data_IF_385709424016
#
_entry.id   IF_385709424016
#
_cell.length_a   1.000
_cell.length_b   1.000
_cell.length_c   1.000
_cell.angle_alpha   90.00
_cell.angle_beta   90.00
_cell.angle_gamma   90.00
#
_symmetry.space_group_name_H-M   'P 1'
#
loop_
_entity.id
_entity.type
_entity.pdbx_description
1 polymer ?
#
# COMPACT_ATOMS: atom_id res chain seq x y z
N UNK A 1 -7.70 45.83 15.74
CA UNK A 1 -7.91 45.20 14.53
C UNK A 1 -7.75 43.98 14.56
N UNK A 2 -8.76 43.49 14.12
CA UNK A 2 -10.15 42.59 15.04
C UNK A 2 -9.05 41.00 13.92
N UNK A 3 -9.23 39.82 14.85
CA UNK A 3 -8.55 39.27 14.78
C UNK A 3 -9.50 37.82 13.85
N UNK A 4 -10.14 38.46 12.58
CA UNK A 4 -10.91 37.35 11.72
C UNK A 4 -10.62 36.33 11.38
N UNK A 5 -9.36 35.60 11.80
CA UNK A 5 -9.01 34.38 11.78
C UNK A 5 -9.57 33.54 12.47
N UNK A 6 -10.67 33.65 14.02
CA UNK A 6 -11.02 33.49 14.62
C UNK A 6 -12.54 32.75 14.36
N UNK A 7 -12.95 33.25 12.97
CA UNK A 7 -14.34 32.93 12.82
C UNK A 7 -14.65 32.20 11.27
N UNK A 8 -13.37 31.23 10.92
CA UNK A 8 -13.04 30.44 10.16
C UNK A 8 -13.57 29.14 10.25
N UNK A 9 -14.85 28.59 9.78
CA UNK A 9 -14.92 27.45 9.93
C UNK A 9 -14.46 26.12 9.95
N UNK A 10 -13.01 26.25 9.73
CA UNK A 10 -11.65 25.23 9.74
C UNK A 10 -10.87 25.37 11.09
N UNK A 11 -10.81 26.25 11.62
CA UNK A 11 -10.01 26.83 12.86
C UNK A 11 -9.84 26.04 13.90
N UNK A 12 -11.50 25.25 14.59
CA UNK A 12 -11.37 24.65 15.30
C UNK A 12 -11.65 23.08 15.28
N UNK A 13 -10.74 22.89 14.65
CA UNK A 13 -10.48 21.06 14.91
C UNK A 13 -9.07 21.11 16.02
N UNK A 14 -9.82 20.63 17.15
CA UNK A 14 -8.65 20.35 18.30
C UNK A 14 -7.64 19.34 17.57
N UNK A 15 -6.36 20.27 17.20
CA UNK A 15 -5.63 19.52 16.78
C UNK A 15 -5.04 18.44 17.41
N UNK A 16 -4.99 17.22 17.26
CA UNK A 16 -4.42 16.32 18.32
C UNK A 16 -2.42 16.88 18.26
N UNK A 17 -2.11 16.01 19.15
CA UNK A 17 -0.63 16.11 18.85
C UNK A 17 0.10 15.54 17.78
N UNK A 18 0.12 16.27 16.90
CA UNK A 18 1.22 16.07 15.91
C UNK A 18 2.46 15.52 16.03
N UNK A 19 3.18 15.88 16.61
CA UNK A 19 4.11 16.12 17.15
C UNK A 19 4.93 14.70 16.95
N UNK A 20 4.40 13.73 16.82
CA UNK A 20 4.55 12.35 16.38
C UNK A 20 4.82 12.02 15.17
N UNK A 21 4.43 12.74 14.32
CA UNK A 21 4.07 12.53 13.14
C UNK A 21 5.02 12.87 12.30
N UNK A 22 6.11 12.12 12.28
CA UNK A 22 7.98 12.62 11.48
C UNK A 22 7.47 11.69 10.19
N UNK A 23 7.71 12.87 9.06
CA UNK A 23 7.78 11.68 7.47
C UNK A 23 8.53 10.49 7.65
N UNK A 24 9.27 9.97 8.78
CA UNK A 24 9.82 9.04 8.61
C UNK A 24 9.15 7.60 8.18
N UNK A 25 8.69 6.66 7.11
CA UNK A 25 8.72 6.10 7.08
C UNK A 25 9.33 4.49 7.20
N UNK A 26 10.39 4.52 7.36
CA UNK A 26 11.81 3.68 7.61
C UNK A 26 11.19 2.28 8.27
N UNK A 27 10.80 2.39 9.53
CA UNK A 27 10.18 1.09 10.08
C UNK A 27 9.35 0.56 10.19
N UNK A 28 8.13 0.89 9.49
CA UNK A 28 6.78 0.28 8.36
C UNK A 28 7.85 -0.09 7.22
N UNK A 29 8.44 0.51 6.50
CA UNK A 29 9.02 -0.02 5.07
C UNK A 29 9.79 -1.15 5.51
N UNK A 30 10.34 -1.57 6.56
CA UNK A 30 11.37 -2.44 7.12
C UNK A 30 10.53 -3.57 7.42
N UNK A 31 9.26 -3.28 8.42
CA UNK A 31 8.32 -4.23 8.64
C UNK A 31 7.88 -4.84 7.21
N UNK A 32 6.83 -4.53 5.93
CA UNK A 32 6.53 -4.63 5.20
C UNK A 32 7.77 -5.48 4.16
N UNK A 33 9.24 -5.05 4.19
CA UNK A 33 10.30 -5.70 3.10
C UNK A 33 10.38 -7.05 3.89
N UNK A 34 10.60 -6.77 5.04
CA UNK A 34 10.57 -8.45 5.94
C UNK A 34 9.61 -9.62 5.48
N UNK A 35 8.44 -9.30 5.87
CA UNK A 35 7.42 -9.99 5.01
C UNK A 35 7.50 -10.28 3.89
N UNK A 36 7.56 -9.59 2.85
CA UNK A 36 8.01 -10.27 1.49
C UNK A 36 9.16 -11.01 1.06
N UNK A 37 10.30 -11.06 1.81
CA UNK A 37 11.60 -11.49 2.12
C UNK A 37 10.96 -12.91 2.90
N UNK A 38 10.25 -12.95 3.68
CA UNK A 38 9.54 -14.18 3.90
C UNK A 38 9.17 -15.39 3.27
N UNK A 39 8.15 -14.05 2.66
CA UNK A 39 7.36 -14.75 1.21
C UNK A 39 8.32 -15.81 0.35
N UNK A 40 9.52 -14.91 -0.38
CA UNK A 40 9.97 -15.64 -1.11
C UNK A 40 11.07 -16.23 -0.58
N UNK A 41 11.56 -16.01 0.11
CA UNK A 41 12.35 -17.04 0.87
C UNK A 41 11.81 -18.75 1.00
N UNK A 42 10.38 -18.92 1.01
CA UNK A 42 9.98 -19.87 0.95
C UNK A 42 8.98 -20.22 -0.05
N UNK A 43 9.65 -19.44 -1.50
CA UNK A 43 8.65 -19.92 -2.32
C UNK A 43 9.43 -20.36 -3.59
N UNK A 44 8.68 -21.56 -4.28
CA UNK A 44 8.80 -22.18 -5.37
C UNK A 44 9.69 -21.53 -6.79
N UNK A 45 10.87 -21.92 -7.09
CA UNK A 45 11.36 -21.46 -7.77
C UNK A 45 10.68 -20.68 -8.94
N UNK A 46 8.92 -21.41 -9.63
CA UNK A 46 8.84 -21.31 -10.62
C UNK A 46 7.74 -20.05 -9.95
N UNK A 47 7.48 -19.64 -9.11
CA UNK A 47 6.77 -18.44 -8.85
C UNK A 47 7.66 -17.16 -9.07
N UNK A 48 9.05 -17.29 -9.02
CA UNK A 48 9.51 -15.71 -9.80
C UNK A 48 9.20 -15.77 -11.36
N UNK A 49 9.56 -16.47 -11.89
CA UNK A 49 8.51 -16.35 -13.57
C UNK A 49 6.71 -16.41 -13.74
N UNK A 50 6.32 -16.35 -12.52
CA UNK A 50 5.11 -16.20 -12.61
C UNK A 50 4.21 -14.75 -12.83
N UNK A 51 2.99 -14.93 -12.84
CA UNK A 51 2.45 -13.04 -13.74
C UNK A 51 2.08 -12.73 -12.23
N UNK A 52 2.47 -11.44 -11.85
CA UNK A 52 1.87 -10.65 -11.07
C UNK A 52 0.23 -10.22 -11.75
N UNK A 53 -0.60 -9.26 -10.47
CA UNK A 53 -1.75 -8.41 -10.53
C UNK A 53 -1.31 -7.55 -11.98
N UNK A 54 0.15 -7.01 -11.75
CA UNK A 54 0.44 -6.24 -12.97
C UNK A 54 0.47 -7.27 -14.39
N UNK A 55 -0.27 -6.58 -15.39
CA UNK A 55 -0.07 -6.92 -17.04
C UNK A 55 1.22 -6.92 -16.89
N UNK A 56 1.82 -8.06 -17.66
CA UNK A 56 3.23 -8.19 -18.16
C UNK A 56 4.24 -8.14 -17.36
N UNK A 57 3.95 -8.28 -16.20
CA UNK A 57 5.01 -8.18 -15.10
C UNK A 57 4.92 -9.61 -14.54
N UNK A 58 6.73 -10.02 -14.47
CA UNK A 58 6.59 -11.35 -13.48
C UNK A 58 6.71 -11.12 -12.17
N UNK A 59 6.82 -12.12 -11.37
CA UNK A 59 7.57 -11.42 -9.77
C UNK A 59 9.21 -11.32 -9.79
N UNK A 60 9.72 -12.04 -10.77
CA UNK A 60 11.37 -11.50 -10.74
C UNK A 60 11.29 -9.90 -11.52
N UNK A 61 10.92 -9.55 -11.91
CA UNK A 61 10.82 -7.71 -12.71
C UNK A 61 9.94 -7.00 -11.41
N UNK A 62 8.89 -7.88 -10.90
CA UNK A 62 8.74 -6.69 -9.90
C UNK A 62 9.46 -6.45 -8.71
N UNK A 63 9.90 -7.48 -8.14
CA UNK A 63 11.21 -7.81 -7.35
C UNK A 63 12.33 -6.83 -7.57
N UNK A 64 12.85 -6.91 -8.69
CA UNK A 64 13.73 -6.30 -9.21
C UNK A 64 13.54 -4.53 -9.28
N UNK A 65 12.33 -4.29 -9.81
CA UNK A 65 11.97 -3.01 -9.78
C UNK A 65 11.94 -2.06 -8.34
N UNK A 66 11.36 -2.99 -7.23
CA UNK A 66 11.22 -2.53 -5.94
C UNK A 66 12.76 -1.92 -5.58
N UNK A 67 13.51 -3.15 -5.23
CA UNK A 67 14.66 -3.35 -4.90
C UNK A 67 15.97 -1.86 -5.80
N UNK A 68 15.03 -1.96 -7.44
CA UNK A 68 15.73 -0.78 -7.83
C UNK A 68 15.20 0.63 -7.25
N UNK A 69 13.88 0.89 -7.26
CA UNK A 69 13.19 1.93 -6.88
C UNK A 69 13.85 2.42 -5.34
N UNK A 70 13.85 1.42 -4.48
CA UNK A 70 13.98 1.73 -3.03
C UNK A 70 15.74 1.92 -2.78
N UNK A 71 16.63 1.71 -4.06
CA UNK A 71 18.24 1.80 -3.88
C UNK A 71 18.15 2.99 -4.19
N UNK A 72 17.33 3.51 -5.02
CA UNK A 72 17.38 5.22 -6.01
C UNK A 72 17.71 6.53 -5.08
N UNK A 73 18.65 7.07 -5.47
CA UNK A 73 18.15 8.64 -4.38
C UNK A 73 17.38 9.14 -5.20
N UNK A 74 17.38 10.79 -4.48
CA UNK A 74 16.34 11.45 -5.29
C UNK A 74 16.85 12.11 -6.58
N UNK A 75 18.19 12.16 -6.34
CA UNK A 75 18.35 12.66 -7.83
C UNK A 75 18.54 11.48 -8.93
N UNK A 76 18.74 10.00 -8.53
CA UNK A 76 18.13 9.42 -9.16
C UNK A 76 16.71 9.34 -9.91
N UNK A 77 15.83 9.83 -9.01
CA UNK A 77 14.18 9.89 -9.39
C UNK A 77 13.96 10.63 -10.39
N UNK A 78 14.74 11.73 -10.27
CA UNK A 78 14.24 13.36 -10.74
C UNK A 78 15.21 12.88 -12.01
N UNK A 79 16.36 12.62 -12.34
CA UNK A 79 16.70 12.07 -13.70
C UNK A 79 16.01 11.16 -14.37
N UNK A 80 15.63 10.49 -13.91
CA UNK A 80 14.78 9.48 -14.51
C UNK A 80 12.79 10.02 -14.98
N UNK A 81 12.56 11.05 -14.21
CA UNK A 81 11.53 12.07 -15.18
C UNK A 81 11.89 12.73 -15.95
N UNK A 82 12.77 13.17 -16.17
CA UNK A 82 13.76 14.01 -17.08
C UNK A 82 13.79 13.25 -18.54
N UNK A 83 13.35 12.19 -18.28
CA UNK A 83 13.82 11.26 -19.16
C UNK A 83 14.91 10.29 -19.35
N UNK A 84 16.10 10.79 -18.25
CA UNK A 84 17.37 10.04 -18.30
C UNK A 84 17.52 8.91 -18.05
N UNK A 85 17.89 7.46 -18.89
CA UNK A 85 17.73 6.13 -18.29
C UNK A 85 18.11 6.21 -17.08
N UNK A 86 17.61 5.11 -16.01
CA UNK A 86 17.70 5.09 -15.04
C UNK A 86 19.13 3.46 -15.16
N UNK A 87 20.11 3.84 -14.35
CA UNK A 87 21.31 2.67 -14.59
C UNK A 87 20.79 1.14 -13.98
N UNK A 88 20.39 0.43 -14.75
CA UNK A 88 19.74 -0.74 -14.47
C UNK A 88 21.00 -1.82 -14.36
N UNK A 89 21.68 -1.99 -12.88
CA UNK A 89 22.48 -2.82 -12.30
C UNK A 89 21.85 -4.06 -12.11
N UNK A 90 22.14 -5.23 -12.99
CA UNK A 90 21.59 -6.29 -12.70
C UNK A 90 21.56 -6.53 -11.45
N UNK A 91 20.44 -6.95 -10.94
CA UNK A 91 20.39 -7.47 -9.43
C UNK A 91 20.42 -8.74 -9.24
N UNK A 92 21.38 -9.55 -9.18
CA UNK A 92 22.05 -11.13 -9.12
C UNK A 92 20.89 -11.76 -8.30
N UNK A 93 20.80 -10.72 -6.47
CA UNK A 93 20.46 -11.77 -6.00
C UNK A 93 19.55 -10.36 -5.67
N UNK A 94 18.13 -10.69 -5.76
CA UNK A 94 16.74 -9.57 -5.31
C UNK A 94 16.82 -9.86 -4.05
N UNK A 95 16.76 -10.82 -3.49
CA UNK A 95 16.49 -11.01 -1.68
C UNK A 95 17.08 -10.35 -1.09
N UNK A 96 18.25 -10.71 -0.90
CA UNK A 96 19.59 -10.09 -0.32
C UNK A 96 19.69 -8.64 -0.57
N UNK A 97 19.53 -8.01 -1.42
CA UNK A 97 19.13 -6.58 -1.87
C UNK A 97 18.15 -6.35 -0.98
N UNK A 98 16.82 -7.10 -1.19
CA UNK A 98 15.66 -6.40 -0.02
C UNK A 98 16.21 -5.77 1.38
N UNK A 99 16.76 -7.53 1.54
CA UNK A 99 16.95 -7.24 3.28
C UNK A 99 18.33 -6.29 3.30
N UNK A 100 18.76 -6.19 2.63
CA UNK A 100 19.91 -4.73 2.56
C UNK A 100 19.22 -3.81 2.62
N UNK A 101 18.01 -3.15 1.79
CA UNK A 101 17.85 -1.65 1.84
C UNK A 101 16.55 -1.64 2.91
N UNK A 102 16.31 -3.37 3.85
CA UNK A 102 15.49 -2.94 4.88
C UNK A 102 16.48 -2.43 6.27
N UNK A 103 17.86 -2.55 6.35
CA UNK A 103 18.54 -2.85 7.13
C UNK A 103 19.33 -1.48 7.18
N UNK A 104 18.97 -0.55 5.60
CA UNK A 104 19.66 0.75 5.55
C UNK A 104 18.81 2.24 6.63
N UNK A 105 20.08 2.47 7.82
CA UNK A 105 19.53 3.47 8.43
C UNK A 105 19.15 4.77 7.77
N UNK A 106 18.09 4.71 6.28
CA UNK A 106 17.74 5.82 5.84
C UNK A 106 16.53 6.43 5.98
N UNK A 107 16.07 7.62 6.14
CA UNK A 107 14.31 7.73 6.11
C UNK A 107 13.84 7.77 3.98
N UNK A 108 12.39 6.96 4.57
CA UNK A 108 11.99 6.60 4.19
C UNK A 108 10.89 7.77 3.71
N UNK A 109 10.40 7.58 2.49
CA UNK A 109 9.06 8.48 1.97
C UNK A 109 8.02 7.42 2.32
N UNK A 110 6.59 8.22 2.24
CA UNK A 110 5.50 7.71 2.04
C UNK A 110 5.37 6.50 0.63
N UNK A 111 5.97 7.08 -0.35
CA UNK A 111 5.78 6.88 -1.85
C UNK A 111 7.07 5.78 -1.81
N UNK A 112 7.99 5.52 -0.85
CA UNK A 112 9.04 4.28 -0.16
C UNK A 112 7.77 2.84 -0.03
N UNK A 113 7.32 3.58 0.82
CA UNK A 113 6.09 2.59 1.80
C UNK A 113 5.07 1.62 0.79
N UNK A 114 4.57 2.70 0.09
CA UNK A 114 3.40 2.16 -0.68
C UNK A 114 3.97 1.61 -2.11
N UNK A 115 4.87 1.65 -2.37
CA UNK A 115 5.96 1.16 -3.83
C UNK A 115 6.39 -0.74 -3.11
N UNK A 116 7.10 -0.42 -1.48
CA UNK A 116 6.62 -1.81 -0.87
C UNK A 116 5.22 -2.83 -0.86
N UNK A 117 4.33 -1.96 -0.13
CA UNK A 117 3.39 -2.71 0.40
C UNK A 117 2.46 -3.32 -0.78
N UNK A 118 2.24 -2.53 -2.19
CA UNK A 118 1.73 -2.92 -3.31
C UNK A 118 2.16 -4.08 -3.79
N UNK A 119 3.79 -4.23 -3.86
CA UNK A 119 4.50 -4.92 -4.35
C UNK A 119 4.16 -6.55 -3.85
N UNK A 120 4.42 -5.93 -2.55
CA UNK A 120 4.28 -7.53 -1.38
C UNK A 120 2.86 -7.97 -1.72
N UNK A 121 1.60 -6.73 -1.46
CA UNK A 121 0.30 -7.81 -2.23
C UNK A 121 0.29 -8.21 -3.07
N UNK A 122 0.92 -8.13 -4.31
CA UNK A 122 0.89 -8.40 -5.77
C UNK A 122 1.60 -9.56 -5.92
N UNK A 123 2.70 -9.52 -5.06
CA UNK A 123 3.40 -11.19 -5.66
C UNK A 123 2.96 -11.90 -4.44
N UNK A 124 2.64 -11.97 -3.18
CA UNK A 124 2.00 -12.89 -2.25
C UNK A 124 0.43 -13.48 -3.18
N UNK A 125 -0.37 -12.14 -3.44
CA UNK A 125 -1.40 -12.84 -4.28
C UNK A 125 -1.08 -13.85 -5.41
N UNK A 126 -0.20 -13.28 -6.38
CA UNK A 126 1.07 -14.43 -7.06
C UNK A 126 0.90 -15.67 -6.72
N UNK A 127 1.83 -15.86 -5.17
CA UNK A 127 2.33 -17.19 -4.63
C UNK A 127 1.21 -17.91 -3.80
N UNK A 128 -0.24 -17.50 -4.00
CA UNK A 128 -1.63 -18.00 -3.13
C UNK A 128 -1.32 -17.49 -1.94
N UNK A 129 -0.78 -16.88 -0.94
CA UNK A 129 -0.74 -16.70 0.20
C UNK A 129 -0.87 -15.64 0.85
N UNK A 130 -1.73 -15.75 1.70
CA UNK A 130 -1.67 -14.36 3.02
C UNK A 130 -1.02 -13.68 3.36
N UNK A 131 -0.41 -12.72 3.23
CA UNK A 131 0.36 -11.87 4.19
C UNK A 131 -0.36 -10.95 5.14
N UNK A 132 0.31 -10.74 6.69
CA UNK A 132 -0.45 -9.70 7.02
C UNK A 132 0.45 -8.61 6.70
N UNK A 133 0.04 -7.61 7.38
CA UNK A 133 0.35 -6.04 6.75
C UNK A 133 -0.56 -5.25 8.06
N UNK A 134 0.23 -4.40 8.96
CA UNK A 134 -0.04 -4.04 10.26
C UNK A 134 -1.37 -2.95 9.45
N UNK A 135 -2.71 -2.63 9.99
CA UNK A 135 -3.75 -2.14 9.21
C UNK A 135 -3.20 -0.69 9.67
N UNK A 136 -2.82 -0.16 10.37
CA UNK A 136 -2.23 1.19 10.22
C UNK A 136 -1.50 1.71 8.82
N UNK A 137 -0.32 0.73 8.97
CA UNK A 137 0.37 1.16 7.23
C UNK A 137 -0.54 0.45 6.57
N UNK A 138 -1.67 -0.04 5.79
CA UNK A 138 -2.28 -0.04 4.90
C UNK A 138 -3.27 1.12 4.62
N UNK A 139 -4.09 1.41 5.71
CA UNK A 139 -4.33 2.60 5.98
C UNK A 139 -3.70 3.95 5.34
N UNK A 140 -2.43 3.99 5.94
CA UNK A 140 -1.41 5.01 5.43
C UNK A 140 -1.35 4.64 3.75
N UNK A 141 -0.87 3.97 3.35
CA UNK A 141 -1.26 3.61 1.60
C UNK A 141 -2.45 4.19 1.20
N UNK A 142 -3.40 3.68 1.43
CA UNK A 142 -4.72 3.85 1.19
C UNK A 142 -4.77 5.40 0.91
N UNK A 143 -4.75 6.40 2.13
CA UNK A 143 -4.77 7.14 2.01
C UNK A 143 -3.77 8.28 0.82
N UNK A 144 -2.92 7.75 1.06
CA UNK A 144 -1.59 8.00 -0.07
C UNK A 144 -1.76 8.15 -1.61
N UNK A 145 -2.30 6.85 -1.60
CA UNK A 145 -2.95 6.40 -3.07
C UNK A 145 -4.31 7.10 -3.59
N UNK A 146 -5.01 7.23 -3.04
CA UNK A 146 -6.24 8.11 -2.75
C UNK A 146 -6.20 9.33 -3.41
N UNK A 147 -5.03 10.10 -2.64
CA UNK A 147 -4.72 11.45 -3.04
C UNK A 147 -4.06 11.50 -4.29
N UNK A 148 -3.21 10.34 -4.61
CA UNK A 148 -2.02 10.22 -6.04
C UNK A 148 -3.08 9.59 -6.94
N UNK A 149 -3.99 9.23 -6.97
CA UNK A 149 -4.78 8.20 -8.28
C UNK A 149 -4.74 8.65 -9.58
N UNK A 150 -5.10 8.23 -10.43
CA UNK A 150 -5.50 9.02 -11.62
C UNK A 150 -6.67 8.72 -11.59
N UNK A 151 -7.29 9.95 -12.59
CA UNK A 151 -8.51 10.53 -12.75
C UNK A 151 -9.71 9.40 -12.87
N UNK A 152 -9.66 8.81 -13.50
CA UNK A 152 -10.04 7.08 -13.39
C UNK A 152 -10.78 6.63 -12.31
N UNK A 153 -9.61 5.71 -11.35
CA UNK A 153 -9.82 5.68 -10.32
C UNK A 153 -10.54 6.81 -9.08
N UNK A 154 -10.21 7.85 -9.48
CA UNK A 154 -10.80 9.25 -8.52
C UNK A 154 -12.50 9.03 -8.61
N UNK A 155 -12.92 9.26 -10.01
CA UNK A 155 -14.24 9.08 -10.39
C UNK A 155 -14.80 7.74 -10.14
N UNK A 156 -14.13 6.80 -9.32
CA UNK A 156 -14.65 5.87 -9.12
C UNK A 156 -15.26 5.66 -7.66
N UNK A 157 -13.99 6.54 -6.88
CA UNK A 157 -14.28 6.88 -5.86
C UNK A 157 -15.18 7.96 -5.04
N UNK A 158 -15.44 8.89 -6.32
CA UNK A 158 -16.50 9.91 -5.76
C UNK A 158 -17.59 9.62 -5.50
N UNK A 159 -18.16 10.27 -4.50
CA UNK A 159 -18.77 10.06 -3.68
C UNK A 159 -19.34 8.28 -2.63
N UNK A 160 -18.13 7.62 -2.31
CA UNK A 160 -17.76 6.42 -1.97
C UNK A 160 -17.21 7.13 -0.73
N UNK A 161 -16.58 5.90 0.36
CA UNK A 161 -16.22 5.73 1.44
C UNK A 161 -15.49 4.66 1.34
N UNK A 162 -14.43 3.77 1.25
CA UNK A 162 -13.72 2.67 1.01
C UNK A 162 -13.43 2.15 2.54
N UNK A 163 -14.28 1.69 3.44
CA UNK A 163 -13.72 1.00 5.18
C UNK A 163 -12.80 -0.52 5.18
N UNK A 164 -12.18 -0.27 5.68
CA UNK A 164 -11.21 -1.54 5.96
C UNK A 164 -12.20 -2.23 6.86
N UNK A 165 -12.34 -3.61 6.67
CA UNK A 165 -13.19 -4.63 7.82
C UNK A 165 -11.82 -5.37 8.56
N UNK A 166 -10.95 -5.30 8.72
CA UNK A 166 -9.38 -5.66 8.97
C UNK A 166 -8.90 -4.69 9.79
N UNK A 167 -9.46 -3.39 9.48
CA UNK A 167 -8.27 -1.96 10.17
C UNK A 167 -9.94 -1.18 10.51
N UNK A 168 -9.30 -0.33 11.86
CA UNK A 168 -10.22 0.71 11.94
C UNK A 168 -10.16 1.80 11.30
N UNK A 169 -9.53 1.89 9.97
CA UNK A 169 -9.67 3.13 8.86
C UNK A 169 -10.60 2.86 7.63
N UNK A 170 -10.89 4.37 7.30
CA UNK A 170 -12.02 4.49 5.73
C UNK A 170 -11.05 5.76 5.48
N UNK A 171 -11.38 5.68 3.99
CA UNK A 171 -11.04 6.54 3.14
C UNK A 171 -11.81 7.11 2.18
N UNK A 172 -11.63 8.21 1.96
CA UNK A 172 -13.04 8.96 0.97
C UNK A 172 -14.28 9.50 1.73
N UNK A 173 -15.24 9.69 1.31
CA UNK A 173 -16.81 9.52 1.96
C UNK A 173 -17.85 9.01 0.48
N UNK A 174 -19.07 8.89 1.77
CA UNK A 174 -20.09 8.71 0.93
C UNK A 174 -20.95 7.38 1.07
N UNK A 175 -21.21 6.66 0.06
CA UNK A 175 -21.64 5.46 0.31
C UNK A 175 -20.66 4.29 0.98
N UNK A 176 -20.30 4.13 2.13
CA UNK A 176 -19.61 2.92 2.52
C UNK A 176 -19.09 1.83 1.38
N UNK A 177 -17.92 1.08 1.23
CA UNK A 177 -17.62 -0.19 0.44
C UNK A 177 -16.77 -0.72 1.50
N UNK A 178 -16.96 -1.52 2.10
CA UNK A 178 -16.68 -2.30 3.29
C UNK A 178 -15.53 -3.60 2.32
N UNK A 179 -14.41 -3.83 2.71
CA UNK A 179 -13.55 -5.25 2.16
C UNK A 179 -12.33 -4.82 3.50
N UNK A 180 -11.60 -6.15 2.93
CA UNK A 180 -10.16 -6.07 3.66
C UNK A 180 -9.54 -5.12 3.26
N UNK A 181 -8.29 -4.47 3.64
CA UNK A 181 -7.38 -3.79 4.17
C UNK A 181 -6.61 -4.08 2.34
N UNK A 182 -5.59 -4.92 2.26
CA UNK A 182 -5.45 -5.48 1.24
C UNK A 182 -6.11 -5.04 -0.12
N UNK A 183 -7.13 -6.27 -0.12
CA UNK A 183 -8.27 -5.62 -1.26
C UNK A 183 -8.20 -4.25 -1.43
N UNK A 184 -8.79 -2.78 -0.87
CA UNK A 184 -8.68 -1.68 -0.56
C UNK A 184 -7.12 -1.17 -1.41
N UNK A 185 -6.28 -1.66 -0.90
CA UNK A 185 -4.91 -1.07 -1.76
C UNK A 185 -4.67 -1.59 -3.00
N UNK A 186 -4.88 -2.92 -2.95
CA UNK A 186 -4.56 -3.28 -4.76
C UNK A 186 -5.52 -2.34 -5.22
N UNK A 187 -6.95 -2.82 -5.13
CA UNK A 187 -8.03 -1.67 -6.12
C UNK A 187 -7.60 -0.13 -6.12
N UNK A 188 -6.90 1.00 -5.13
CA UNK A 188 -6.10 1.95 -5.49
C UNK A 188 -5.28 1.29 -6.38
N UNK A 189 -4.32 0.60 -6.17
CA UNK A 189 -3.48 0.39 -7.16
C UNK A 189 -3.85 0.01 -8.25
N UNK A 190 -4.75 -0.22 -9.15
CA UNK A 190 -5.21 -0.71 -10.20
C UNK A 190 -4.83 -1.75 -10.34
N UNK A 191 -4.87 -2.88 -9.16
CA UNK A 191 -4.30 -4.73 -9.43
C UNK A 191 -5.20 -5.07 -9.80
N UNK A 192 -6.66 -4.46 -9.02
CA UNK A 192 -8.00 -5.29 -9.29
C UNK A 192 -9.56 -4.34 -9.00
N UNK A 193 -9.95 -5.16 -9.41
CA UNK A 193 -11.64 -3.92 -9.71
C UNK A 193 -11.98 -3.29 -8.32
N UNK A 194 -13.42 -2.69 -8.34
CA UNK A 194 -13.96 -2.09 -7.24
C UNK A 194 -14.02 -3.76 -6.31
N UNK A 195 -13.82 -3.04 -5.24
CA UNK A 195 -13.57 -3.88 -3.58
C UNK A 195 -15.15 -4.37 -3.21
N UNK A 196 -15.63 -5.96 -3.86
CA UNK A 196 -17.18 -6.30 -3.60
C UNK A 196 -17.55 -6.03 -2.18
N UNK A 197 -18.51 -5.41 -2.07
CA UNK A 197 -19.01 -5.44 -0.57
C UNK A 197 -19.84 -6.82 0.00
N UNK A 198 -18.89 -6.92 1.11
CA UNK A 198 -18.83 -8.12 1.87
C UNK A 198 -19.61 -7.66 2.89
N UNK A 199 -21.23 -8.14 2.57
CA UNK A 199 -21.90 -7.51 4.24
C UNK A 199 -20.98 -8.04 5.19
N UNK A 200 -21.00 -7.36 6.24
CA UNK A 200 -20.10 -7.67 7.86
C UNK A 200 -21.02 -8.84 7.88
N UNK A 201 -20.39 -10.08 7.96
CA UNK A 201 -21.37 -11.42 8.86
C UNK A 201 -21.93 -10.69 9.61
N UNK A 202 -23.15 -10.59 9.61
CA UNK A 202 -24.05 -10.36 11.04
C UNK A 202 -24.82 -11.71 11.15
N UNK A 203 -23.53 -12.35 11.99
CA UNK A 203 -23.96 -13.19 13.15
C UNK A 203 -25.31 -13.86 13.31
N UNK A 204 -24.60 -15.20 12.49
CA UNK A 204 -25.42 -16.78 12.74
C UNK A 204 -26.74 -16.48 13.83
N UNK A 205 -27.83 -16.74 13.19
CA UNK A 205 -29.02 -16.24 13.47
C UNK A 205 -29.60 -17.72 14.09
N UNK A 206 -29.38 -17.83 15.13
CA UNK A 206 -29.87 -19.54 15.59
C UNK A 206 -30.84 -20.13 15.16
N UNK A 207 -31.08 -21.10 13.99
CA UNK A 207 -32.34 -21.89 13.26
C UNK A 207 -33.38 -22.13 14.60
N UNK A 208 -34.71 -21.85 14.27
CA UNK A 208 -35.40 -21.83 15.53
C UNK A 208 -35.53 -23.34 15.43
N UNK A 209 -35.39 -24.08 16.47
CA UNK A 209 -35.68 -25.90 16.74
C UNK A 209 -37.27 -25.88 16.68
N UNK A 210 -37.09 -26.85 15.56
CA UNK A 210 -38.51 -27.65 14.79
C UNK A 210 -38.89 -28.72 16.14
N UNK A 211 -39.86 -28.16 16.50
CA UNK A 211 -40.56 -29.34 17.36
C UNK A 211 -41.15 -30.87 16.54
#
# INVERSE_FOLDING_TARGET
MSDVSKYLPLSQRRGGDESGVDGNWAPRLSAVVARLVDTLDHADPVLWDAPTLQTGVDVRSCTVDLVTRLRSTRVQRLRSRLGMPRPTQPVADPIGALREVSAEPRKRAIGDLDAAVVATLDIATSAGVDVDLDPITLGAVAVHRALTAPLAIRSVLAGRELRATDGEWTVGRGIPLDAPGPEIVLFLAGRTGLPSHRPADNGERPQPAAE
#
